data_IF_720735578515
#
_entry.id   IF_720735578515
#
_cell.length_a   1.000
_cell.length_b   1.000
_cell.length_c   1.000
_cell.angle_alpha   90.00
_cell.angle_beta   90.00
_cell.angle_gamma   90.00
#
_symmetry.space_group_name_H-M   'P 1'
#
loop_
_entity.id
_entity.type
_entity.pdbx_description
1 polymer ?
#
# COMPACT_ATOMS: atom_id res chain seq x y z
N UNK A 1 -10.83 -30.48 -15.81
CA UNK A 1 -11.67 -29.66 -14.01
C UNK A 1 -10.37 -28.68 -13.54
N UNK A 2 -9.19 -29.63 -13.20
CA UNK A 2 -8.23 -28.89 -12.62
C UNK A 2 -7.08 -28.20 -13.35
N UNK A 3 -7.20 -28.58 -14.50
CA UNK A 3 -6.25 -28.02 -15.46
C UNK A 3 -6.74 -26.46 -15.99
N UNK A 4 -8.10 -26.31 -16.21
CA UNK A 4 -8.46 -25.20 -16.44
C UNK A 4 -9.08 -24.46 -15.14
N UNK A 5 -8.76 -24.40 -13.46
CA UNK A 5 -9.08 -24.04 -12.44
C UNK A 5 -7.55 -23.43 -12.62
N UNK A 6 -6.46 -24.03 -12.33
CA UNK A 6 -5.19 -23.36 -12.59
C UNK A 6 -4.77 -22.83 -13.32
N UNK A 7 -5.37 -22.81 -14.81
CA UNK A 7 -4.68 -21.68 -16.34
C UNK A 7 -5.88 -20.43 -15.41
N UNK A 8 -7.10 -20.63 -14.70
CA UNK A 8 -7.64 -19.26 -14.40
C UNK A 8 -7.12 -18.49 -13.19
N UNK A 9 -6.31 -19.64 -12.52
CA UNK A 9 -5.54 -18.71 -11.07
C UNK A 9 -4.67 -18.04 -11.76
N UNK A 10 -3.85 -18.54 -12.89
CA UNK A 10 -2.30 -18.15 -12.87
C UNK A 10 -3.02 -16.66 -13.98
N UNK A 11 -4.20 -16.54 -14.89
CA UNK A 11 -4.52 -15.38 -15.59
C UNK A 11 -5.01 -14.20 -14.48
N UNK A 12 -5.46 -14.67 -13.15
CA UNK A 12 -5.98 -13.89 -12.33
C UNK A 12 -4.23 -12.64 -11.82
N UNK A 13 -3.05 -13.37 -11.13
CA UNK A 13 -2.26 -12.97 -10.69
C UNK A 13 -1.82 -11.89 -11.77
N UNK A 14 -1.70 -12.07 -13.08
CA UNK A 14 -0.93 -10.31 -13.71
C UNK A 14 -2.47 -9.51 -13.37
N UNK A 15 -3.42 -9.65 -13.70
CA UNK A 15 -4.33 -8.62 -13.51
C UNK A 15 -4.53 -8.05 -12.34
N UNK A 16 -4.65 -9.03 -11.04
CA UNK A 16 -4.85 -8.26 -9.80
C UNK A 16 -3.38 -7.49 -9.34
N UNK A 17 -2.35 -8.19 -10.23
CA UNK A 17 -1.26 -7.31 -9.79
C UNK A 17 -1.28 -6.23 -10.72
N UNK A 18 -1.32 -6.22 -12.22
CA UNK A 18 -2.35 -4.76 -12.73
C UNK A 18 -2.75 -3.68 -11.90
N UNK A 19 -4.12 -4.14 -11.01
CA UNK A 19 -5.01 -3.35 -10.67
C UNK A 19 -4.36 -2.95 -9.12
N UNK A 20 -3.52 -4.03 -8.64
CA UNK A 20 -2.79 -3.60 -7.06
C UNK A 20 -1.54 -2.39 -7.69
N UNK A 21 -0.83 -2.09 -8.90
CA UNK A 21 -0.02 -0.95 -9.20
C UNK A 21 -0.79 0.26 -9.28
N UNK A 22 -1.71 0.02 -9.80
CA UNK A 22 -3.04 1.10 -10.79
C UNK A 22 -3.53 1.56 -9.13
N UNK A 23 -3.72 0.79 -8.19
CA UNK A 23 -4.99 1.35 -6.83
C UNK A 23 -4.00 2.37 -6.33
N UNK A 24 -2.33 1.62 -6.14
CA UNK A 24 -1.21 1.91 -5.20
C UNK A 24 -0.63 2.94 -5.63
N UNK A 25 -0.66 3.62 -6.85
CA UNK A 25 -0.25 4.66 -7.46
C UNK A 25 -1.05 5.82 -7.55
N UNK A 26 -2.55 5.45 -7.46
CA UNK A 26 -3.52 6.18 -7.90
C UNK A 26 -3.80 6.47 -5.79
N UNK A 27 -3.56 6.01 -5.01
CA UNK A 27 -3.70 6.34 -3.79
C UNK A 27 -2.56 7.47 -3.24
N UNK A 28 -1.17 7.09 -3.92
CA UNK A 28 -0.26 7.97 -3.38
C UNK A 28 -0.35 9.41 -4.56
N UNK A 29 -1.15 9.21 -5.27
CA UNK A 29 -1.40 10.29 -6.07
C UNK A 29 -2.72 11.81 -5.65
N UNK A 30 -3.38 11.08 -4.52
CA UNK A 30 -4.53 11.57 -3.87
C UNK A 30 -3.91 13.13 -3.29
N UNK A 31 -4.42 14.14 -3.38
CA UNK A 31 -4.06 15.12 -3.07
C UNK A 31 -3.96 15.28 -1.26
N UNK A 32 -3.19 15.43 -0.62
CA UNK A 32 -2.40 15.03 0.57
C UNK A 32 -1.67 14.44 1.07
N UNK A 33 -1.53 12.77 0.32
CA UNK A 33 -0.69 11.84 0.07
C UNK A 33 -1.54 11.05 1.71
N UNK A 34 -0.55 9.68 1.50
CA UNK A 34 -1.12 8.77 2.68
C UNK A 34 -1.00 9.35 3.79
N UNK A 35 -0.10 10.14 4.24
CA UNK A 35 0.19 10.52 5.49
C UNK A 35 -1.05 11.60 5.99
N UNK A 36 -1.53 12.38 5.13
CA UNK A 36 -2.98 13.04 5.77
C UNK A 36 -4.01 12.01 6.35
N UNK A 37 -4.35 10.84 5.52
CA UNK A 37 -5.18 10.18 6.17
C UNK A 37 -4.59 9.03 7.75
N UNK A 38 -3.30 9.91 7.98
CA UNK A 38 -2.75 9.30 9.53
C UNK A 38 -2.62 10.29 10.38
N UNK A 39 -2.15 11.45 10.13
CA UNK A 39 -2.77 12.87 10.77
C UNK A 39 -3.51 13.57 11.09
N UNK A 40 -4.59 13.31 10.42
CA UNK A 40 -5.50 14.45 9.71
C UNK A 40 -5.40 15.39 9.20
N UNK A 41 -6.86 16.40 8.83
CA UNK A 41 -6.12 17.65 8.22
C UNK A 41 -5.47 18.72 9.03
N UNK A 42 -5.25 18.34 10.26
CA UNK A 42 -4.28 18.99 11.07
C UNK A 42 -3.16 18.69 11.97
N UNK A 43 -2.26 18.20 10.91
CA UNK A 43 -0.97 17.97 10.97
C UNK A 43 -0.42 18.97 10.81
N UNK A 44 0.82 19.54 11.53
CA UNK A 44 1.47 20.18 11.39
C UNK A 44 2.78 19.44 10.96
N UNK A 45 3.42 21.13 9.92
CA UNK A 45 4.26 20.32 8.46
C UNK A 45 5.31 19.64 9.11
N UNK A 46 6.04 19.64 9.98
CA UNK A 46 7.24 19.05 11.10
C UNK A 46 6.53 17.40 11.17
N UNK A 47 5.47 17.19 11.57
CA UNK A 47 4.84 16.04 11.77
C UNK A 47 4.50 15.17 11.33
N UNK A 48 4.04 15.97 9.79
CA UNK A 48 4.27 15.49 8.32
C UNK A 48 5.13 15.02 7.59
N UNK A 49 6.92 15.36 7.57
CA UNK A 49 7.63 15.12 7.54
C UNK A 49 8.03 14.19 8.01
N UNK A 50 8.22 13.85 9.74
CA UNK A 50 8.85 13.03 10.76
C UNK A 50 7.82 11.62 10.14
N UNK A 51 6.53 11.39 9.93
CA UNK A 51 6.05 10.73 9.48
C UNK A 51 6.06 9.56 8.10
N UNK A 52 6.08 10.34 7.15
CA UNK A 52 6.72 10.70 5.95
C UNK A 52 8.19 9.74 6.12
N UNK A 53 9.29 10.20 6.53
CA UNK A 53 10.48 9.50 6.78
C UNK A 53 10.20 8.64 7.76
N UNK A 54 9.06 7.86 8.69
CA UNK A 54 9.33 6.69 9.27
C UNK A 54 8.64 5.28 8.70
N UNK A 55 7.81 6.19 7.72
CA UNK A 55 6.67 5.33 6.86
C UNK A 55 7.69 4.95 5.57
N UNK A 56 8.47 5.58 5.37
CA UNK A 56 9.15 5.61 3.88
C UNK A 56 8.77 6.48 2.94
N UNK A 57 7.86 6.73 2.95
CA UNK A 57 7.09 7.41 2.04
C UNK A 57 8.06 8.79 0.82
N UNK A 58 9.29 9.05 1.27
CA UNK A 58 10.46 9.68 0.88
C UNK A 58 11.25 9.08 -0.33
N UNK A 59 11.02 7.76 -0.22
CA UNK A 59 11.46 6.44 -1.10
C UNK A 59 11.18 6.60 -2.30
N UNK A 60 11.47 6.41 -3.45
CA UNK A 60 10.46 5.98 -5.02
C UNK A 60 9.77 4.77 -4.36
N UNK A 61 8.50 5.40 -5.79
CA UNK A 61 7.19 4.22 -5.44
C UNK A 61 7.60 3.11 -6.21
N UNK A 62 8.63 2.76 -6.69
CA UNK A 62 8.64 1.35 -6.76
C UNK A 62 9.25 0.81 -5.75
N UNK A 63 9.65 1.37 -4.63
CA UNK A 63 10.79 0.69 -3.25
C UNK A 63 9.66 0.54 -2.44
N UNK A 64 8.45 1.78 -2.76
CA UNK A 64 7.09 1.85 -1.79
C UNK A 64 6.61 0.45 -2.07
N UNK A 65 5.67 0.52 -3.08
CA UNK A 65 5.16 -0.84 -3.82
C UNK A 65 6.17 -2.56 -3.43
N UNK A 66 7.32 -1.92 -3.96
CA UNK A 66 7.84 -3.18 -3.24
C UNK A 66 8.02 -4.09 -1.95
N UNK A 67 8.08 -3.06 -0.90
CA UNK A 67 7.61 -3.12 0.79
C UNK A 67 5.92 -3.46 0.77
N UNK A 68 5.47 -3.15 0.33
CA UNK A 68 4.40 -3.56 0.32
C UNK A 68 4.12 -4.74 -0.31
N UNK A 69 4.51 -4.90 -1.62
CA UNK A 69 4.61 -6.47 -2.29
C UNK A 69 4.74 -7.61 -1.00
N UNK A 70 6.25 -7.38 -0.50
CA UNK A 70 6.52 -8.26 0.28
C UNK A 70 5.33 -8.50 1.47
N UNK A 71 5.44 -7.28 2.14
CA UNK A 71 4.75 -7.48 3.58
C UNK A 71 2.87 -8.76 3.00
N UNK A 72 2.58 -7.98 1.91
CA UNK A 72 1.51 -8.87 1.39
C UNK A 72 1.65 -10.35 0.84
N UNK A 73 2.51 -10.84 0.38
CA UNK A 73 3.46 -12.18 0.18
C UNK A 73 3.60 -12.66 1.75
N UNK A 74 3.83 -11.94 2.63
CA UNK A 74 3.73 -12.57 4.06
C UNK A 74 2.59 -12.19 5.16
N UNK A 75 1.45 -12.10 4.30
CA UNK A 75 0.03 -11.90 4.87
C UNK A 75 -0.05 -11.03 5.71
N UNK A 76 1.09 -9.60 5.77
CA UNK A 76 0.83 -8.88 6.97
C UNK A 76 0.82 -7.84 5.91
N UNK A 77 -1.16 -7.15 6.63
CA UNK A 77 -1.76 -5.84 5.96
C UNK A 77 -1.16 -4.89 6.56
N UNK A 78 0.07 -5.08 7.33
CA UNK A 78 0.26 -3.80 8.36
C UNK A 78 -0.98 -3.44 9.83
N UNK A 79 -0.48 -1.86 9.98
CA UNK A 79 -1.55 -1.58 11.13
C UNK A 79 -2.84 -0.65 10.57
N UNK A 80 -3.57 -0.70 10.94
CA UNK A 80 -4.76 0.31 10.87
C UNK A 80 -4.41 1.95 11.10
N UNK A 81 -4.60 2.69 10.11
CA UNK A 81 -4.45 3.80 9.94
C UNK A 81 -5.39 5.15 11.40
N UNK A 82 -6.59 3.96 11.11
CA UNK A 82 -7.10 4.63 12.39
C UNK A 82 -7.13 4.58 13.93
N UNK A 83 -7.18 2.85 13.89
CA UNK A 83 -6.98 2.37 15.42
C UNK A 83 -5.61 1.74 15.66
N UNK A 84 -4.56 2.26 14.95
CA UNK A 84 -2.79 2.02 15.11
C UNK A 84 -2.86 0.26 15.50
N UNK A 85 -3.74 -0.64 15.15
CA UNK A 85 -3.66 -2.17 15.68
C UNK A 85 -3.09 -2.76 14.30
N UNK A 86 -2.90 -4.19 14.00
CA UNK A 86 -2.93 -4.71 13.27
C UNK A 86 -3.98 -4.79 12.24
N UNK A 87 -3.95 -4.97 10.82
CA UNK A 87 -4.77 -5.39 9.92
C UNK A 87 -5.08 -6.95 9.97
N UNK A 88 -6.07 -7.97 10.48
CA UNK A 88 -6.06 -9.21 10.19
C UNK A 88 -7.07 -9.60 9.60
#
# INVERSE_FOLDING_TARGET
>A
MIRFIVRRLLQLVPTLFGLSVLLFAWLHRLPGGPETSILGERATEERRQAIRHALGLDDPLWVQYGRFMRRLTEFDFGNSIQTGRPVT
#
